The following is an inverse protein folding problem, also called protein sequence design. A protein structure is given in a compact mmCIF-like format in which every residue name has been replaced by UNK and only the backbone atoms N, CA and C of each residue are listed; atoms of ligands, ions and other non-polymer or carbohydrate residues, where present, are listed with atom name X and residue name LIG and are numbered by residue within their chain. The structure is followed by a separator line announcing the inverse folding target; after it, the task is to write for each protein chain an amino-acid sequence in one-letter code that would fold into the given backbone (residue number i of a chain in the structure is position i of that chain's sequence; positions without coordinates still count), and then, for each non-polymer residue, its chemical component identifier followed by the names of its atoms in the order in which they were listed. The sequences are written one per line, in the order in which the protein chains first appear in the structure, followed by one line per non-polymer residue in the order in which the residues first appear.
data_IF_330198346203
#
_entry.id   IF_330198346203
#
_cell.length_a   1.000
_cell.length_b   1.000
_cell.length_c   1.000
_cell.angle_alpha   90.00
_cell.angle_beta   90.00
_cell.angle_gamma   90.00
#
_symmetry.space_group_name_H-M   'P 1'
#
loop_
_entity.id
_entity.type
_entity.pdbx_description
1 polymer ?
#
# COMPACT_ATOMS: atom_id res chain seq x y z
N UNK A 1 27.78 5.56 6.45
CA UNK A 1 28.10 4.73 7.07
C UNK A 1 26.54 4.19 7.58
N UNK A 2 26.29 3.15 8.15
CA UNK A 2 25.10 2.43 8.54
C UNK A 2 25.00 1.25 9.55
N UNK A 3 24.33 0.86 10.30
CA UNK A 3 23.49 1.81 11.02
C UNK A 3 22.96 3.22 11.23
N UNK A 4 24.98 3.52 11.82
CA UNK A 4 25.17 4.77 12.28
C UNK A 4 25.07 5.55 11.18
N UNK A 5 24.86 7.25 11.73
CA UNK A 5 25.32 8.34 11.24
C UNK A 5 26.53 9.20 11.37
N UNK A 6 27.82 9.04 10.34
CA UNK A 6 29.22 9.82 10.76
C UNK A 6 29.70 9.02 11.85
N UNK A 7 29.19 8.36 13.12
CA UNK A 7 29.86 7.75 13.79
C UNK A 7 28.83 7.77 14.57
N UNK A 8 27.68 8.80 14.76
CA UNK A 8 27.01 9.09 15.09
C UNK A 8 26.09 7.81 15.97
N UNK A 9 25.26 7.82 17.03
CA UNK A 9 23.46 6.91 16.99
C UNK A 9 22.54 7.49 16.25
N UNK A 10 22.10 6.83 15.37
CA UNK A 10 21.30 7.16 14.44
C UNK A 10 20.28 8.08 14.93
N UNK A 11 19.65 7.86 15.88
CA UNK A 11 18.40 8.66 17.03
C UNK A 11 19.25 10.42 17.44
N UNK A 12 20.83 10.34 17.28
CA UNK A 12 21.23 11.41 18.48
C UNK A 12 22.23 12.16 17.49
N UNK A 13 22.01 12.06 16.32
CA UNK A 13 22.69 12.91 15.28
C UNK A 13 22.70 14.34 15.43
N UNK A 14 23.41 15.69 15.31
CA UNK A 14 23.35 16.64 15.80
C UNK A 14 22.87 17.59 14.58
N UNK A 15 21.53 18.31 15.51
CA UNK A 15 20.96 18.85 14.42
C UNK A 15 21.77 19.76 13.41
N UNK A 16 22.50 20.62 13.99
CA UNK A 16 23.58 21.53 13.36
C UNK A 16 24.05 20.86 11.94
N UNK A 17 24.68 19.75 11.95
CA UNK A 17 25.41 18.99 11.11
C UNK A 17 23.84 18.46 10.16
N UNK A 18 22.86 18.25 10.35
CA UNK A 18 21.89 17.90 9.22
C UNK A 18 21.70 19.17 7.84
N UNK A 19 22.74 19.50 7.41
CA UNK A 19 22.69 20.69 6.14
C UNK A 19 22.86 20.25 4.97
N UNK A 20 22.37 20.43 3.94
CA UNK A 20 22.59 20.01 2.35
C UNK A 20 21.80 18.07 2.32
N UNK A 21 23.01 17.61 1.44
CA UNK A 21 22.49 16.33 1.23
C UNK A 21 22.37 15.39 2.44
N UNK A 22 23.24 15.86 3.72
CA UNK A 22 22.58 15.28 4.21
C UNK A 22 21.61 15.34 5.35
N UNK A 23 21.05 15.98 5.10
CA UNK A 23 19.85 16.60 5.86
C UNK A 23 18.95 15.56 5.48
N UNK A 24 18.66 15.29 3.51
CA UNK A 24 17.31 14.45 3.43
C UNK A 24 17.72 12.81 3.46
N UNK A 25 19.17 12.41 3.74
CA UNK A 25 19.54 10.91 3.89
C UNK A 25 19.26 10.76 5.45
N UNK A 26 19.32 11.44 6.44
CA UNK A 26 19.38 11.55 7.72
C UNK A 26 17.66 11.74 8.13
N UNK A 27 17.21 12.57 7.70
CA UNK A 27 15.66 12.59 7.85
C UNK A 27 14.85 11.30 6.92
N UNK A 28 15.54 10.73 5.89
CA UNK A 28 14.98 9.72 5.31
C UNK A 28 15.05 8.56 6.27
N UNK A 29 16.27 8.05 7.03
CA UNK A 29 16.27 7.69 7.90
C UNK A 29 15.55 7.09 8.71
N UNK A 30 15.10 8.25 9.06
CA UNK A 30 14.36 8.81 11.01
C UNK A 30 13.17 8.59 10.32
N UNK A 31 12.12 8.93 9.01
CA UNK A 31 11.46 8.35 8.48
C UNK A 31 10.85 7.09 8.61
N UNK A 32 12.38 6.31 7.88
CA UNK A 32 12.11 5.06 7.75
C UNK A 32 11.82 3.68 8.70
N UNK A 33 12.41 4.54 10.14
CA UNK A 33 12.48 4.18 11.38
C UNK A 33 11.34 4.26 11.95
N UNK A 34 10.60 5.00 11.84
CA UNK A 34 9.17 5.77 12.25
C UNK A 34 8.32 4.55 11.69
N UNK A 35 8.28 4.62 10.06
CA UNK A 35 7.56 3.28 9.30
C UNK A 35 8.03 2.01 9.76
N UNK A 36 8.63 2.07 10.09
CA UNK A 36 8.99 0.46 10.53
C UNK A 36 8.25 0.32 12.31
N UNK A 37 8.57 1.52 12.82
CA UNK A 37 7.34 1.23 14.19
C UNK A 37 6.38 1.04 13.98
N UNK A 38 5.79 1.77 13.58
CA UNK A 38 3.97 2.05 13.34
C UNK A 38 3.65 0.67 12.87
N UNK A 39 4.65 0.06 11.93
CA UNK A 39 4.53 -1.26 10.98
C UNK A 39 4.98 -2.52 12.30
N UNK A 40 5.20 -2.31 12.96
CA UNK A 40 5.64 -2.90 14.35
C UNK A 40 4.10 -2.96 15.40
N UNK A 41 3.74 -1.83 15.96
CA UNK A 41 2.72 -1.58 16.40
C UNK A 41 1.59 -2.12 15.78
N UNK A 42 1.21 -1.76 14.56
CA UNK A 42 -0.05 -2.41 13.78
C UNK A 42 0.12 -3.83 13.67
N UNK A 43 0.97 -4.44 12.77
CA UNK A 43 1.22 -6.06 13.36
C UNK A 43 1.01 -6.61 15.49
N UNK A 44 1.32 -5.72 15.93
CA UNK A 44 1.15 -6.03 17.56
C UNK A 44 -0.75 -5.97 17.61
N UNK A 45 -1.34 -5.05 16.54
CA UNK A 45 -2.27 -4.29 17.20
C UNK A 45 -3.21 -5.53 16.30
N UNK A 46 -3.02 -5.66 15.12
CA UNK A 46 -4.14 -6.76 14.46
C UNK A 46 -3.76 -8.22 15.11
N UNK A 47 -2.66 -8.96 15.32
CA UNK A 47 -2.58 -9.89 16.49
C UNK A 47 -3.57 -10.18 17.25
N UNK A 48 -3.78 -8.57 18.47
CA UNK A 48 -4.22 -8.81 19.81
C UNK A 48 -5.75 -8.78 19.20
N UNK A 49 -5.85 -7.67 18.12
CA UNK A 49 -7.61 -7.07 18.02
C UNK A 49 -8.35 -7.92 16.97
N UNK A 50 -7.83 -8.10 16.10
CA UNK A 50 -7.96 -8.42 14.39
C UNK A 50 -8.65 -9.85 14.50
N UNK A 51 -9.81 -10.39 14.37
CA UNK A 51 -10.06 -11.50 14.51
C UNK A 51 -10.17 -12.77 13.42
N UNK A 52 -9.51 -11.85 11.75
CA UNK A 52 -9.69 -12.57 10.54
C UNK A 52 -8.62 -12.73 10.52
N UNK A 53 -7.72 -13.98 10.35
CA UNK A 53 -6.48 -15.00 10.42
C UNK A 53 -5.86 -14.29 9.18
N UNK A 54 -6.15 -13.80 7.82
CA UNK A 54 -6.06 -13.42 7.18
C UNK A 54 -5.25 -12.27 6.92
N UNK A 55 -5.75 -11.80 7.59
CA UNK A 55 -5.60 -10.08 8.02
C UNK A 55 -4.56 -9.30 8.67
N UNK A 56 -4.07 -10.68 10.14
CA UNK A 56 -2.92 -10.83 10.49
C UNK A 56 -1.70 -11.02 9.86
N UNK A 57 -1.82 -12.31 8.67
CA UNK A 57 -0.78 -12.65 8.47
C UNK A 57 -0.36 -11.76 7.34
N UNK A 58 -1.54 -10.76 6.56
CA UNK A 58 -0.92 -9.52 5.69
C UNK A 58 -0.21 -8.58 7.17
N UNK A 59 -0.44 -8.54 8.11
CA UNK A 59 0.29 -7.87 8.86
C UNK A 59 1.42 -8.33 9.24
N UNK A 60 1.63 -9.82 9.56
CA UNK A 60 3.03 -10.19 9.23
C UNK A 60 4.25 -9.94 8.09
N UNK A 61 3.23 -10.31 7.14
CA UNK A 61 3.81 -10.07 5.89
C UNK A 61 4.43 -8.38 5.61
N UNK A 62 3.80 -7.25 6.04
CA UNK A 62 4.32 -6.39 6.06
C UNK A 62 5.53 -5.94 6.95
N UNK A 63 5.60 -6.65 8.10
CA UNK A 63 6.37 -6.40 8.82
C UNK A 63 7.71 -7.14 8.32
N UNK A 64 7.71 -7.98 8.11
CA UNK A 64 8.47 -8.88 7.16
C UNK A 64 9.17 -7.94 5.72
N UNK A 65 8.44 -7.33 5.34
CA UNK A 65 8.67 -6.51 4.16
C UNK A 65 9.71 -5.24 4.36
N UNK A 66 8.77 -4.90 5.41
CA UNK A 66 9.84 -3.68 5.88
C UNK A 66 11.05 -3.55 6.63
N UNK A 67 11.17 -4.76 7.26
CA UNK A 67 12.20 -4.92 8.21
C UNK A 67 13.92 -5.47 6.86
N UNK A 68 12.92 -6.06 5.44
CA UNK A 68 13.87 -6.54 4.57
C UNK A 68 14.15 -5.05 3.80
N UNK A 69 13.27 -4.24 3.79
CA UNK A 69 13.54 -2.83 3.09
C UNK A 69 14.35 -1.89 3.73
N UNK A 70 14.55 -1.90 5.25
CA UNK A 70 14.98 -1.38 5.57
C UNK A 70 16.71 -1.77 5.71
N UNK A 71 17.17 -3.16 5.85
CA UNK A 71 18.19 -3.70 5.22
C UNK A 71 18.40 -3.60 4.23
N UNK A 72 18.40 -3.65 3.34
CA UNK A 72 18.32 -3.94 1.82
C UNK A 72 19.00 -1.78 1.31
N UNK A 73 18.05 -0.86 1.94
CA UNK A 73 17.86 0.12 2.45
C UNK A 73 19.72 0.55 2.58
N UNK A 74 19.98 0.26 3.95
CA UNK A 74 21.15 0.52 4.29
C UNK A 74 22.18 -0.56 4.06
N UNK A 75 21.93 -1.25 3.22
CA UNK A 75 23.33 -2.19 2.05
C UNK A 75 23.33 -0.81 1.15
N UNK A 76 22.32 -0.57 0.66
CA UNK A 76 22.32 0.28 -0.67
C UNK A 76 23.28 1.67 -0.35
N UNK A 77 23.44 2.02 0.93
CA UNK A 77 24.45 2.70 1.35
C UNK A 77 25.61 2.86 1.51
N UNK A 78 25.82 1.68 2.05
CA UNK A 78 27.24 0.93 2.43
C UNK A 78 27.90 0.66 1.44
N UNK A 79 27.20 -0.13 0.05
CA UNK A 79 27.65 -0.75 -0.99
C UNK A 79 27.45 0.20 -2.11
N UNK A 80 26.85 0.76 -2.17
CA UNK A 80 26.72 1.47 -3.18
C UNK A 80 26.29 0.87 -4.73
N UNK A 81 25.89 -0.61 -4.68
CA UNK A 81 25.17 -1.42 -5.94
C UNK A 81 24.30 -1.13 -6.45
N UNK A 82 24.03 -0.94 -7.95
CA UNK A 82 23.00 -0.72 -8.30
C UNK A 82 21.67 -1.56 -8.19
N UNK A 83 21.82 -3.21 -8.11
CA UNK A 83 21.24 -4.09 -7.78
C UNK A 83 20.28 -3.63 -6.19
N UNK A 84 20.76 -3.29 -5.31
CA UNK A 84 19.63 -2.57 -3.78
C UNK A 84 19.21 -1.80 -4.14
N UNK A 85 19.86 -0.69 -5.20
CA UNK A 85 18.98 0.44 -5.24
C UNK A 85 17.58 -0.20 -5.94
N UNK A 86 17.57 -0.90 -6.90
CA UNK A 86 16.80 -1.27 -7.86
C UNK A 86 15.64 -2.43 -6.94
N UNK A 87 16.27 -3.22 -5.73
CA UNK A 87 15.92 -4.26 -5.02
C UNK A 87 14.60 -3.20 -4.19
N UNK A 88 15.64 -2.39 -3.38
CA UNK A 88 15.11 -0.89 -2.63
C UNK A 88 13.83 -0.68 -2.99
N UNK A 89 13.59 0.30 -4.25
CA UNK A 89 12.51 0.62 -5.20
C UNK A 89 11.29 0.00 -5.25
N UNK A 90 11.45 -1.46 -5.97
CA UNK A 90 10.58 -2.26 -5.77
C UNK A 90 9.86 -2.98 -4.87
N UNK A 91 10.73 -3.24 -3.09
CA UNK A 91 10.34 -3.99 -1.90
C UNK A 91 9.44 -3.00 -1.53
N UNK A 92 9.71 -1.03 -1.58
CA UNK A 92 9.01 0.13 -1.64
C UNK A 92 8.06 0.34 -1.76
N UNK A 93 7.53 -0.17 -3.44
CA UNK A 93 6.03 -0.29 -3.59
C UNK A 93 5.72 -1.11 -2.84
N UNK A 94 5.51 -2.56 -3.10
CA UNK A 94 4.81 -3.48 -2.64
C UNK A 94 4.74 -3.30 -1.29
N UNK A 95 5.75 -3.06 -0.19
CA UNK A 95 5.38 -3.09 0.92
C UNK A 95 4.24 -1.29 1.12
N UNK A 96 4.01 -0.47 0.40
CA UNK A 96 3.61 0.30 0.28
C UNK A 96 2.13 0.23 -0.39
N UNK A 97 1.99 -1.06 -1.66
CA UNK A 97 0.61 -1.27 -1.87
C UNK A 97 -0.14 -2.31 -0.46
N UNK A 98 0.63 -2.75 -0.11
CA UNK A 98 0.16 -3.54 0.93
C UNK A 98 -0.29 -3.20 2.43
N UNK A 99 0.74 -2.08 2.79
CA UNK A 99 -0.01 -1.28 4.05
C UNK A 99 -1.10 -0.50 3.49
N UNK A 100 -1.65 0.07 2.44
CA UNK A 100 -2.77 0.79 1.74
C UNK A 100 -3.58 -0.28 2.02
N UNK A 101 -3.47 -1.52 1.00
CA UNK A 101 -4.07 -2.58 1.42
C UNK A 101 -4.84 -3.62 2.93
N UNK A 102 -4.06 -3.31 3.96
CA UNK A 102 -4.38 -3.70 5.51
C UNK A 102 -4.87 -2.60 5.81
N UNK A 103 -4.66 -0.71 5.07
CA UNK A 103 -5.60 0.49 5.96
C UNK A 103 -6.98 -0.03 5.26
N UNK A 104 -7.30 -0.29 4.23
CA UNK A 104 -8.51 -0.76 3.73
C UNK A 104 -9.04 -1.80 3.92
N UNK A 105 -8.41 -2.86 4.25
CA UNK A 105 -9.14 -4.05 5.03
C UNK A 105 -9.80 -3.96 6.39
N UNK A 106 -8.74 -3.12 6.97
CA UNK A 106 -9.47 -2.87 8.65
C UNK A 106 -10.11 -1.37 8.63
N UNK A 107 -10.79 -1.10 7.31
CA UNK A 107 -11.27 0.08 7.69
C UNK A 107 -12.88 -0.30 8.18
N UNK A 108 -13.52 0.21 8.51
CA UNK A 108 -15.15 0.32 8.77
C UNK A 108 -15.89 0.31 7.86
N UNK A 109 -15.30 1.01 6.45
CA UNK A 109 -16.09 0.88 5.45
C UNK A 109 -15.83 -0.39 4.40
N UNK A 110 -14.59 -1.49 5.09
CA UNK A 110 -14.87 -2.83 4.45
C UNK A 110 -15.70 -4.03 4.46
N UNK A 111 -17.07 -4.16 4.26
CA UNK A 111 -18.08 -5.05 4.81
C UNK A 111 -17.34 -6.38 4.61
N UNK A 112 -18.13 -7.03 5.57
CA UNK A 112 -17.91 -8.39 5.75
C UNK A 112 -19.46 -9.12 4.98
N UNK A 113 -19.62 -8.01 4.35
CA UNK A 113 -20.76 -9.27 3.54
C UNK A 113 -21.10 -8.65 1.60
N UNK A 114 -20.25 -9.52 1.04
CA UNK A 114 -20.88 -10.17 -0.41
C UNK A 114 -21.46 -10.67 -0.84
N UNK A 115 -22.80 -10.06 -1.23
CA UNK A 115 -23.63 -11.59 -1.28
C UNK A 115 -24.69 -11.47 -2.53
N UNK A 116 -24.50 -10.35 -3.29
CA UNK A 116 -25.45 -9.61 -4.27
C UNK A 116 -24.98 -9.84 -5.72
N UNK A 117 -24.00 -10.52 -6.08
CA UNK A 117 -23.29 -10.81 -7.69
C UNK A 117 -23.04 -11.73 -7.67
N UNK A 118 -23.58 -11.96 -9.14
CA UNK A 118 -23.24 -13.38 -9.97
C UNK A 118 -21.69 -14.32 -10.04
N UNK A 119 -21.59 -14.90 -9.32
CA UNK A 119 -20.32 -15.99 -8.91
C UNK A 119 -19.45 -15.61 -10.19
N UNK A 120 -19.99 -15.79 -11.58
CA UNK A 120 -19.04 -15.56 -13.18
C UNK A 120 -18.56 -13.87 -13.03
N UNK A 121 -19.30 -12.98 -13.15
CA UNK A 121 -18.60 -11.94 -12.93
C UNK A 121 -18.06 -11.42 -12.19
N UNK A 122 -17.86 -11.81 -10.70
CA UNK A 122 -17.17 -11.94 -9.63
C UNK A 122 -16.07 -12.24 -9.61
N UNK A 123 -15.56 -13.33 -10.61
CA UNK A 123 -13.95 -13.89 -11.02
C UNK A 123 -13.39 -12.98 -11.81
N UNK A 124 -15.04 -12.74 -13.01
CA UNK A 124 -14.35 -11.80 -14.33
C UNK A 124 -13.67 -10.58 -13.90
N UNK A 125 -14.29 -9.60 -13.05
CA UNK A 125 -13.64 -8.73 -12.74
C UNK A 125 -12.66 -8.79 -11.40
N UNK A 126 -12.83 -9.76 -10.42
CA UNK A 126 -11.87 -9.86 -9.72
C UNK A 126 -9.78 -10.27 -10.43
N UNK A 127 -9.94 -11.04 -11.48
CA UNK A 127 -9.01 -11.58 -12.15
C UNK A 127 -8.32 -10.27 -13.07
N UNK A 128 -9.54 -9.53 -13.41
CA UNK A 128 -9.23 -8.18 -14.16
C UNK A 128 -8.26 -7.09 -13.07
N UNK A 129 -8.98 -6.95 -11.86
CA UNK A 129 -8.22 -5.98 -10.68
C UNK A 129 -7.00 -7.10 -10.73
N UNK A 130 -6.73 -8.44 -10.13
CA UNK A 130 -5.27 -8.37 -10.23
C UNK A 130 -4.63 -8.97 -11.54
N UNK A 131 -5.17 -8.94 -12.61
CA UNK A 131 -4.33 -8.30 -13.93
C UNK A 131 -3.77 -6.98 -13.93
N UNK A 132 -4.48 -5.72 -13.52
CA UNK A 132 -3.98 -4.60 -13.35
C UNK A 132 -3.26 -4.23 -12.15
N UNK A 133 -3.34 -4.44 -11.43
CA UNK A 133 -2.40 -4.55 -9.94
C UNK A 133 -0.88 -5.35 -10.63
N UNK A 134 -1.17 -6.74 -11.22
CA UNK A 134 0.70 -7.09 -11.96
C UNK A 134 1.47 -6.25 -12.74
N UNK A 135 0.06 -5.60 -13.29
CA UNK A 135 1.22 -4.89 -14.73
C UNK A 135 1.24 -3.14 -14.22
N UNK A 136 0.44 -3.13 -13.01
CA UNK A 136 1.51 -1.79 -12.30
C UNK A 136 2.48 -1.99 -11.46
N UNK A 137 2.14 -2.82 -10.97
CA UNK A 137 3.63 -3.51 -10.76
C UNK A 137 4.85 -4.21 -11.64
N UNK A 138 4.42 -4.80 -12.15
CA UNK A 138 5.99 -4.60 -13.00
C UNK A 138 5.99 -3.35 -13.66
N UNK A 139 5.32 -2.56 -14.35
CA UNK A 139 5.62 -1.25 -14.80
C UNK A 139 6.36 -0.54 -13.46
N UNK A 140 6.50 -0.57 -12.65
CA UNK A 140 7.17 0.01 -10.85
C UNK A 140 8.61 -0.78 -11.27
N UNK A 141 8.97 -2.03 -11.34
CA UNK A 141 10.24 -2.87 -11.72
C UNK A 141 10.91 -2.19 -13.08
N UNK A 142 9.77 -2.27 -14.24
CA UNK A 142 10.55 -1.59 -15.29
C UNK A 142 10.55 0.13 -15.14
N UNK A 143 10.26 0.92 -13.99
CA UNK A 143 10.55 2.32 -13.96
C UNK A 143 11.56 2.21 -13.07
N UNK A 144 11.88 1.31 -11.96
CA UNK A 144 13.31 1.46 -11.38
C UNK A 144 14.67 0.95 -12.46
N UNK A 145 14.35 -0.65 -13.01
CA UNK A 145 15.27 -0.62 -13.79
C UNK A 145 15.99 0.60 -14.77
N UNK A 146 15.04 1.41 -15.88
CA UNK A 146 14.88 2.56 -16.32
C UNK A 146 15.92 3.87 -15.35
N UNK A 147 15.75 3.80 -14.56
CA UNK A 147 15.92 5.06 -13.76
C UNK A 147 17.75 5.02 -13.11
N UNK A 148 17.75 2.82 -13.14
CA UNK A 148 18.89 3.14 -12.64
C UNK A 148 20.07 2.66 -13.61
N UNK A 149 19.56 1.68 -14.95
CA UNK A 149 20.78 1.40 -15.75
C UNK A 149 20.32 2.19 -17.00
N UNK A 150 19.39 2.83 -17.57
CA UNK A 150 19.07 4.09 -18.51
C UNK A 150 18.56 2.56 -19.28
N UNK A 151 18.45 1.58 -19.32
CA UNK A 151 17.67 0.34 -20.38
C UNK A 151 16.09 0.52 -19.95
N UNK A 152 15.35 -0.40 -20.71
CA UNK A 152 14.23 -0.67 -20.75
C UNK A 152 13.43 0.73 -21.06
N UNK A 153 13.42 1.80 -21.72
CA UNK A 153 12.60 2.65 -21.90
C UNK A 153 11.54 2.18 -22.98
N UNK A 154 12.20 1.11 -24.15
CA UNK A 154 10.98 0.17 -24.41
C UNK A 154 9.60 -0.65 -24.54
N UNK A 155 10.01 -1.27 -23.35
CA UNK A 155 9.05 -2.32 -22.21
C UNK A 155 8.55 -1.31 -21.66
N UNK A 156 9.41 -0.12 -21.13
CA UNK A 156 8.90 0.57 -19.98
C UNK A 156 7.41 1.29 -20.65
N UNK A 157 7.68 2.11 -21.78
CA UNK A 157 6.51 2.69 -23.03
C UNK A 157 5.02 1.50 -23.13
N UNK A 158 5.66 0.79 -23.62
CA UNK A 158 5.06 -0.48 -23.76
C UNK A 158 3.79 -0.94 -22.82
N UNK A 159 4.71 -1.13 -21.79
CA UNK A 159 3.57 -1.38 -20.65
C UNK A 159 2.98 -0.65 -19.96
N UNK A 160 3.19 1.04 -20.07
CA UNK A 160 2.66 1.91 -19.77
C UNK A 160 1.12 1.90 -20.44
N UNK A 161 1.38 1.65 -21.35
CA UNK A 161 0.08 2.42 -23.15
C UNK A 161 -1.25 0.76 -22.53
N UNK A 162 -0.29 -0.11 -22.31
CA UNK A 162 -0.84 -1.55 -21.78
C UNK A 162 -1.76 -1.44 -20.55
N UNK A 163 -1.04 -0.69 -19.64
CA UNK A 163 -1.55 -0.46 -18.53
C UNK A 163 -3.08 1.06 -18.41
N UNK A 164 -2.93 1.64 -19.29
CA UNK A 164 -3.81 2.78 -19.54
C UNK A 164 -5.37 2.15 -20.09
N UNK A 165 -4.67 0.83 -21.42
CA UNK A 165 -6.12 0.45 -21.99
C UNK A 165 -6.84 -0.22 -20.77
N UNK A 166 -6.09 -1.12 -20.31
CA UNK A 166 -6.39 -2.10 -19.05
C UNK A 166 -7.56 -1.52 -17.73
N UNK A 167 -6.36 0.11 -17.46
CA UNK A 167 -7.41 0.81 -16.45
C UNK A 167 -9.02 0.78 -17.27
N UNK A 168 -8.43 1.72 -18.43
CA UNK A 168 -10.16 2.43 -18.81
C UNK A 168 -10.81 0.88 -19.20
N UNK A 169 -10.55 -0.33 -19.50
CA UNK A 169 -11.13 -1.18 -19.72
C UNK A 169 -12.32 -1.47 -18.34
N UNK A 170 -10.79 -1.78 -17.41
CA UNK A 170 -11.48 -2.23 -15.99
C UNK A 170 -12.80 -0.69 -15.47
N UNK A 171 -12.60 0.20 -15.60
CA UNK A 171 -13.36 1.46 -15.30
C UNK A 171 -14.47 1.36 -16.18
N UNK A 172 -14.39 1.04 -17.71
CA UNK A 172 -15.56 0.89 -17.97
C UNK A 172 -16.68 -0.41 -17.52
N UNK A 173 -16.23 -1.23 -17.30
CA UNK A 173 -16.99 -2.84 -16.57
C UNK A 173 -17.34 -2.32 -15.79
N UNK A 174 -16.62 -1.61 -14.84
CA UNK A 174 -17.29 -1.34 -13.35
C UNK A 174 -18.64 -0.48 -13.60
N UNK A 175 -18.27 1.02 -14.82
CA UNK A 175 -19.23 1.83 -14.53
C UNK A 175 -20.08 1.00 -15.29
N UNK A 176 -20.64 0.50 -16.28
CA UNK A 176 -21.54 -0.70 -16.92
C UNK A 176 -22.18 -1.33 -15.83
N UNK A 177 -21.16 -2.24 -14.65
CA UNK A 177 -22.20 -2.66 -13.69
C UNK A 177 -22.58 -2.02 -12.81
N UNK A 178 -22.67 -0.80 -12.63
CA UNK A 178 -22.86 0.27 -11.91
C UNK A 178 -24.07 0.73 -11.99
N UNK A 179 -24.26 1.05 -13.31
CA UNK A 179 -25.64 1.34 -13.95
C UNK A 179 -26.57 0.75 -13.93
N UNK A 180 -25.94 -1.04 -14.10
CA UNK A 180 -27.55 -2.28 -14.12
C UNK A 180 -27.84 -2.55 -12.80
N UNK A 181 -27.17 -1.85 -11.90
CA UNK A 181 -27.42 -1.70 -10.09
C UNK A 181 -27.80 -0.66 -9.35
N UNK A 182 -28.99 -0.02 -9.87
CA UNK A 182 -29.30 1.43 -9.40
C UNK A 182 -29.10 1.26 -7.58
N UNK A 183 -29.90 0.22 -6.81
CA UNK A 183 -29.56 -0.07 -5.29
C UNK A 183 -28.34 0.41 -5.14
N UNK A 184 -26.95 -0.20 -5.36
CA UNK A 184 -26.02 0.44 -4.69
C UNK A 184 -25.55 1.87 -4.73
N UNK A 185 -26.53 2.47 -5.35
CA UNK A 185 -26.48 4.16 -5.17
C UNK A 185 -27.08 5.19 -3.60
N UNK A 186 -28.13 4.01 -4.03
CA UNK A 186 -29.23 4.63 -3.11
C UNK A 186 -28.54 4.47 -1.31
N UNK A 187 -27.84 4.06 -1.34
CA UNK A 187 -27.28 3.55 0.33
C UNK A 187 -26.20 4.38 0.78
N UNK A 188 -26.15 5.29 0.34
CA UNK A 188 -24.99 6.51 1.24
C UNK A 188 -25.87 6.79 2.23
N UNK A 189 -25.91 6.11 3.56
CA UNK A 189 -26.34 6.83 4.49
C UNK A 189 -25.95 8.53 4.77
N UNK A 190 -27.00 9.46 4.60
CA UNK A 190 -26.83 10.91 4.72
C UNK A 190 -26.69 10.59 6.08
N UNK A 191 -25.15 11.06 6.19
CA UNK A 191 -24.53 11.45 8.05
C UNK A 191 -25.37 12.52 9.33
N UNK A 192 -26.66 12.92 8.70
CA UNK A 192 -27.52 13.45 8.82
C UNK A 192 -28.46 13.64 9.79
N UNK A 193 -28.45 12.08 10.78
CA UNK A 193 -29.06 12.13 11.63
C UNK A 193 -28.73 11.16 13.05
N UNK A 194 -27.82 11.90 13.36
CA UNK A 194 -27.67 12.06 14.58
C UNK A 194 -28.15 13.32 15.57
N UNK A 195 -29.02 12.54 16.41
CA UNK A 195 -30.08 12.81 16.95
C UNK A 195 -31.73 13.37 16.43
N UNK A 196 -32.72 12.07 17.00
CA UNK A 196 -34.17 12.25 17.27
C UNK A 196 -34.53 10.76 17.02
N UNK A 197 -34.98 10.82 18.53
CA UNK A 197 -36.15 9.45 18.83
C UNK A 197 -35.44 7.92 19.50
N UNK A 198 -34.70 8.56 20.88
CA UNK A 198 -34.99 7.45 21.91
C UNK A 198 -36.27 7.97 22.72
N UNK A 199 -37.64 7.97 22.60
CA UNK A 199 -38.96 8.16 23.44
C UNK A 199 -39.74 7.05 23.03
N UNK A 200 -40.10 5.99 24.16
CA UNK A 200 -41.22 5.23 24.44
C UNK A 200 -42.20 4.40 23.33
N UNK A 201 -41.86 3.56 23.21
CA UNK A 201 -43.25 2.35 23.40
C UNK A 201 -42.98 1.44 24.21
N UNK A 202 -43.74 1.37 25.04
CA UNK A 202 -44.11 -0.10 26.09
C UNK A 202 -45.66 0.65 26.91
N UNK A 203 -46.57 0.65 25.91
CA UNK A 203 -47.84 0.26 26.98
C UNK A 203 -49.07 -0.48 26.09
N UNK A 204 -49.23 -1.79 26.14
CA UNK A 204 -49.45 -2.29 25.62
C UNK A 204 -49.72 -3.73 26.31
#
# INVERSE_FOLDING_TARGET
DWPTTFGYNMFLFPWSAMVGGVFYEHSHRLVASAVGLLTVLLAVSLWLWERRRWVRWLGAAALLLVVAQGIIGGLRVVLLEVVFAILHACFAQAFFALAVSLALFTSAAWPARSGWMPRQEVVSLRTLCLAVALVIYVQGILGALLRHTGAMLMPHLFVAGLMVGLVFWLSARVWHHRLDHPELWRSFPTWVSFGRGCLCRRLS
#
